data_IF_119907283096
#
_entry.id   IF_119907283096
#
_cell.length_a   1.000
_cell.length_b   1.000
_cell.length_c   1.000
_cell.angle_alpha   90.00
_cell.angle_beta   90.00
_cell.angle_gamma   90.00
#
_symmetry.space_group_name_H-M   'P 1'
#
loop_
_entity.id
_entity.type
_entity.pdbx_description
1 polymer ?
#
# COMPACT_ATOMS: atom_id res chain seq x y z
N UNK A 1 12.64 8.60 0.32
CA UNK A 1 12.60 7.58 1.57
C UNK A 1 13.45 6.35 1.69
N UNK A 2 13.42 5.61 0.88
CA UNK A 2 14.06 4.46 0.51
C UNK A 2 15.52 4.37 0.24
N UNK A 3 16.19 4.81 0.30
CA UNK A 3 17.25 5.29 -0.12
C UNK A 3 18.26 5.56 0.72
N UNK A 4 16.93 5.92 2.09
CA UNK A 4 18.13 6.35 3.16
C UNK A 4 17.61 5.34 4.44
N UNK A 5 17.03 4.60 4.09
CA UNK A 5 16.46 3.35 4.83
C UNK A 5 17.62 2.28 4.98
N UNK A 6 17.82 1.57 5.85
CA UNK A 6 18.55 0.06 6.18
C UNK A 6 18.01 -0.52 6.74
N UNK A 7 16.95 -0.88 7.13
CA UNK A 7 16.18 -2.10 8.02
C UNK A 7 15.55 -2.78 7.37
N UNK A 8 15.73 -2.76 5.84
CA UNK A 8 15.70 -4.13 4.91
C UNK A 8 16.77 -5.14 5.09
N UNK A 9 17.87 -4.44 5.62
CA UNK A 9 19.53 -5.76 5.99
C UNK A 9 19.18 -5.93 6.69
N UNK A 10 19.44 -7.73 6.33
CA UNK A 10 19.08 -8.57 7.74
C UNK A 10 20.20 -7.89 9.14
N UNK A 11 19.43 -7.92 9.92
CA UNK A 11 19.53 -7.96 11.71
C UNK A 11 19.78 -6.49 12.03
N UNK A 12 19.36 -5.53 10.78
CA UNK A 12 19.61 -4.27 10.99
C UNK A 12 17.94 -3.90 11.33
N UNK A 13 17.56 -3.63 12.66
CA UNK A 13 16.33 -3.15 12.76
C UNK A 13 16.46 -1.44 13.13
N UNK A 14 15.30 -1.10 13.92
CA UNK A 14 15.60 0.93 14.23
C UNK A 14 16.58 1.32 14.18
N UNK A 15 16.90 0.96 15.80
CA UNK A 15 18.62 1.30 16.71
C UNK A 15 19.31 1.08 15.75
N UNK A 16 19.43 0.02 14.70
CA UNK A 16 21.23 -0.24 14.27
C UNK A 16 21.02 0.56 12.80
N UNK A 17 19.82 1.15 12.61
CA UNK A 17 19.13 2.23 11.33
C UNK A 17 19.68 3.42 11.82
N UNK A 18 19.42 4.02 13.52
CA UNK A 18 19.93 4.84 13.76
C UNK A 18 21.25 4.92 14.15
N UNK A 19 21.85 4.01 14.22
CA UNK A 19 23.20 3.57 15.05
C UNK A 19 24.44 4.51 13.24
N UNK A 20 23.36 3.85 12.56
CA UNK A 20 24.36 3.82 10.82
C UNK A 20 24.33 5.47 10.55
N UNK A 21 22.98 6.38 11.10
CA UNK A 21 22.67 7.83 10.20
C UNK A 21 23.98 8.27 11.68
N UNK A 22 23.82 7.99 12.61
CA UNK A 22 24.53 8.63 13.62
C UNK A 22 25.82 8.64 13.36
N UNK A 23 26.29 7.20 12.48
CA UNK A 23 27.90 7.66 12.37
C UNK A 23 27.89 8.50 10.81
N UNK A 24 27.11 9.11 10.92
CA UNK A 24 27.47 10.29 9.12
C UNK A 24 26.63 9.83 8.27
N UNK A 25 26.32 8.30 8.35
CA UNK A 25 26.18 7.81 6.81
C UNK A 25 24.23 7.95 6.60
N UNK A 26 24.15 9.27 5.21
CA UNK A 26 22.62 9.21 5.46
C UNK A 26 21.97 8.49 4.47
N UNK A 27 22.76 7.95 3.79
CA UNK A 27 22.18 7.03 2.24
C UNK A 27 23.15 5.95 1.87
N UNK A 28 22.14 5.44 0.79
CA UNK A 28 23.31 3.96 0.47
C UNK A 28 24.23 4.23 -0.30
N UNK A 29 24.42 5.44 -0.96
CA UNK A 29 25.74 6.01 -1.27
C UNK A 29 26.86 6.25 0.07
N UNK A 30 26.78 6.86 0.75
CA UNK A 30 27.16 6.85 1.55
C UNK A 30 27.92 5.95 2.21
N UNK A 31 26.94 4.85 2.66
CA UNK A 31 26.93 3.70 3.12
C UNK A 31 27.96 3.00 1.98
N UNK A 32 27.92 3.17 0.94
CA UNK A 32 28.64 1.91 0.17
C UNK A 32 30.33 3.19 -0.35
N UNK A 33 30.51 3.88 0.28
CA UNK A 33 31.57 4.93 0.26
C UNK A 33 32.68 4.68 1.40
N UNK A 34 32.16 4.44 2.72
CA UNK A 34 32.81 4.34 3.96
C UNK A 34 33.07 2.67 4.01
N UNK A 35 34.38 2.69 4.62
CA UNK A 35 35.27 1.57 5.13
C UNK A 35 34.65 0.94 6.17
N UNK A 36 34.01 1.74 7.31
CA UNK A 36 34.20 1.17 8.45
C UNK A 36 32.51 1.58 9.02
N UNK A 37 31.79 1.12 9.39
CA UNK A 37 30.79 1.75 10.63
C UNK A 37 30.87 1.29 12.17
N UNK A 38 30.84 1.59 12.75
CA UNK A 38 30.61 1.58 13.99
C UNK A 38 29.35 -0.11 14.30
N UNK A 39 29.84 -0.67 15.04
CA UNK A 39 28.33 -1.89 15.19
C UNK A 39 28.85 -2.87 13.70
N UNK A 40 29.32 -2.59 13.09
CA UNK A 40 29.17 -3.34 11.52
C UNK A 40 30.79 -3.69 11.75
N UNK A 41 30.45 -5.47 11.33
CA UNK A 41 31.85 -6.08 11.28
C UNK A 41 32.49 -5.95 9.57
N UNK A 42 33.85 -5.94 9.16
CA UNK A 42 34.29 -5.57 8.30
C UNK A 42 33.34 -6.91 7.03
N UNK A 43 32.83 -8.52 7.47
CA UNK A 43 32.10 -9.09 7.09
C UNK A 43 30.70 -8.61 6.87
N UNK A 44 30.22 -9.00 7.37
CA UNK A 44 28.67 -7.74 7.57
C UNK A 44 28.95 -6.91 6.41
N UNK A 45 29.70 -5.78 6.84
CA UNK A 45 29.74 -4.39 5.92
C UNK A 45 29.49 -4.93 4.44
N UNK A 46 31.01 -5.86 4.30
CA UNK A 46 30.69 -6.34 2.99
C UNK A 46 29.37 -7.44 2.23
N UNK A 47 28.78 -7.86 3.08
CA UNK A 47 27.21 -8.43 2.59
C UNK A 47 26.20 -7.71 2.37
N UNK A 48 26.37 -6.40 3.29
CA UNK A 48 25.42 -4.98 3.38
C UNK A 48 25.45 -4.66 1.89
N UNK A 49 27.10 -4.08 1.64
CA UNK A 49 27.03 -3.07 -0.06
C UNK A 49 26.36 -4.15 -0.85
N UNK A 50 26.87 -5.65 -1.00
CA UNK A 50 26.07 -6.47 -2.13
C UNK A 50 24.36 -5.97 -1.95
N UNK A 51 23.70 -6.14 -0.76
CA UNK A 51 22.72 -6.30 -0.89
C UNK A 51 22.09 -4.94 -0.74
N UNK A 52 22.96 -3.60 -0.82
CA UNK A 52 22.53 -2.46 -1.05
C UNK A 52 21.93 -2.21 -2.57
N UNK A 53 23.86 -2.56 -3.62
CA UNK A 53 23.95 -2.78 -4.96
C UNK A 53 22.43 -3.65 -5.72
N UNK A 54 21.81 -4.56 -4.67
CA UNK A 54 20.83 -5.00 -5.57
C UNK A 54 19.62 -4.64 -5.29
N UNK A 55 19.53 -3.65 -3.78
CA UNK A 55 18.38 -2.87 -3.95
C UNK A 55 18.55 -1.59 -4.51
N UNK A 56 19.37 -1.02 -5.28
CA UNK A 56 19.21 0.13 -6.39
C UNK A 56 19.26 -0.57 -7.18
N UNK A 57 19.76 -1.50 -7.74
CA UNK A 57 19.30 -2.49 -9.02
C UNK A 57 18.07 -2.18 -8.89
N UNK A 58 17.43 -3.24 -8.00
CA UNK A 58 15.58 -2.94 -7.68
C UNK A 58 14.78 -1.84 -8.28
N UNK A 59 15.48 -0.94 -7.22
CA UNK A 59 14.70 0.52 -7.87
C UNK A 59 15.11 0.47 -9.43
N UNK A 60 16.01 0.79 -9.73
CA UNK A 60 15.94 1.39 -11.41
C UNK A 60 15.55 0.36 -12.12
N UNK A 61 14.96 -1.14 -11.90
CA UNK A 61 14.46 -1.96 -12.68
C UNK A 61 13.01 -1.68 -12.09
N UNK A 62 12.35 -1.04 -11.33
CA UNK A 62 11.15 -0.75 -10.97
C UNK A 62 10.62 -2.15 -9.86
N UNK A 63 11.40 -2.68 -9.50
CA UNK A 63 11.05 -3.93 -8.86
C UNK A 63 10.95 -3.65 -7.47
N UNK A 64 9.63 -3.31 -7.08
CA UNK A 64 9.12 -2.87 -5.76
C UNK A 64 9.21 -4.46 -4.55
N UNK A 65 9.05 -5.45 -5.62
CA UNK A 65 8.72 -7.13 -4.95
C UNK A 65 10.28 -7.06 -3.93
N UNK A 66 11.32 -7.21 -4.89
CA UNK A 66 12.70 -7.03 -4.26
C UNK A 66 12.39 -6.74 -2.41
N UNK A 67 11.56 -5.37 -2.37
CA UNK A 67 11.67 -5.37 -0.81
C UNK A 67 10.61 -6.32 0.07
N UNK A 68 9.88 -6.90 -0.28
CA UNK A 68 8.76 -7.56 -0.12
C UNK A 68 9.79 -9.00 1.01
N UNK A 69 8.81 -8.82 2.54
CA UNK A 69 9.53 -9.85 3.35
C UNK A 69 11.00 -9.20 3.25
N UNK A 70 11.66 -8.65 3.22
CA UNK A 70 13.01 -7.88 3.11
C UNK A 70 12.48 -6.17 4.47
N UNK A 71 11.56 -5.63 3.80
CA UNK A 71 10.85 -4.55 4.87
C UNK A 71 9.90 -4.44 5.63
N UNK A 72 9.91 -4.70 7.14
CA UNK A 72 8.48 -5.07 7.77
C UNK A 72 7.52 -4.34 7.19
N UNK A 73 6.49 -4.89 7.27
CA UNK A 73 5.11 -4.44 6.39
C UNK A 73 4.61 -3.00 7.07
N UNK A 74 4.73 -2.82 8.45
CA UNK A 74 5.29 -1.36 8.93
C UNK A 74 6.34 -0.36 8.16
N UNK A 75 6.74 -0.46 7.50
CA UNK A 75 7.98 0.09 6.84
C UNK A 75 7.90 0.09 5.53
N UNK A 76 6.79 -0.28 4.97
CA UNK A 76 6.48 -0.72 3.63
C UNK A 76 6.19 0.88 3.02
N UNK A 77 6.10 2.36 3.98
CA UNK A 77 5.26 3.21 3.36
C UNK A 77 6.72 3.80 2.73
N UNK A 78 7.85 3.98 3.28
CA UNK A 78 9.17 4.11 2.57
C UNK A 78 9.80 3.90 1.11
N UNK A 79 8.75 3.09 0.68
CA UNK A 79 8.47 2.68 -0.71
C UNK A 79 7.72 3.47 -1.28
N UNK A 80 6.68 4.62 -1.15
CA UNK A 80 5.53 4.85 -1.60
C UNK A 80 5.86 6.77 -2.17
N UNK A 81 7.11 7.30 -1.75
CA UNK A 81 7.81 8.52 -2.18
C UNK A 81 8.43 8.45 -4.05
N UNK A 82 8.73 6.78 -3.75
CA UNK A 82 9.78 6.41 -4.86
C UNK A 82 8.46 5.77 -6.32
N UNK A 83 7.73 5.24 -5.75
CA UNK A 83 6.66 4.06 -6.57
C UNK A 83 5.17 5.63 -6.26
N UNK A 84 5.39 6.19 -5.52
CA UNK A 84 3.67 6.91 -5.66
C UNK A 84 3.07 6.97 -6.60
N UNK A 85 3.47 7.28 -8.08
CA UNK A 85 2.89 7.51 -9.19
C UNK A 85 2.42 6.26 -10.08
N UNK A 86 3.46 5.24 -9.60
CA UNK A 86 2.98 4.24 -10.18
C UNK A 86 2.13 2.63 -9.28
N UNK A 87 1.53 3.79 -8.06
CA UNK A 87 0.76 3.35 -7.62
C UNK A 87 -0.93 2.88 -7.88
N UNK A 88 -1.22 1.56 -7.35
CA UNK A 88 -2.57 1.56 -7.50
C UNK A 88 -3.08 1.07 -6.19
N UNK A 89 -4.66 2.14 -5.84
CA UNK A 89 -5.02 2.38 -4.63
C UNK A 89 -6.58 0.88 -4.97
N UNK A 90 -6.22 0.23 -4.22
CA UNK A 90 -7.70 -0.65 -4.20
C UNK A 90 -8.00 -0.91 -3.20
N UNK A 91 -9.67 -1.17 -3.17
CA UNK A 91 -10.69 -1.87 -2.65
C UNK A 91 -11.56 -2.78 -2.19
N UNK A 92 -12.13 -3.64 -1.79
CA UNK A 92 -12.88 -4.38 -2.60
C UNK A 92 -14.55 -4.75 -1.66
N UNK A 93 -15.49 -4.48 -2.18
CA UNK A 93 -16.68 -5.11 -1.86
C UNK A 93 -17.44 -5.87 -1.85
N UNK A 94 -17.67 -6.80 -0.70
CA UNK A 94 -18.48 -8.07 -0.77
C UNK A 94 -19.83 -8.41 -0.26
N UNK A 95 -20.56 -9.34 -0.82
CA UNK A 95 -22.29 -9.96 -0.72
C UNK A 95 -22.21 -10.27 0.89
N UNK A 96 -23.58 -10.28 1.24
CA UNK A 96 -23.76 -11.25 2.68
C UNK A 96 -22.95 -12.13 3.14
N UNK A 97 -22.68 -13.02 1.70
CA UNK A 97 -21.91 -14.25 1.98
C UNK A 97 -20.51 -14.09 2.05
N UNK A 98 -20.17 -13.20 2.15
CA UNK A 98 -18.59 -12.60 2.07
C UNK A 98 -17.66 -13.06 0.77
N UNK A 99 -19.03 -12.84 -0.52
CA UNK A 99 -18.10 -12.43 -1.71
C UNK A 99 -17.82 -12.15 -2.53
N UNK A 100 -16.34 -11.81 -3.06
CA UNK A 100 -16.37 -10.70 -3.59
C UNK A 100 -17.46 -10.01 -5.06
N UNK A 101 -17.68 -8.90 -5.28
CA UNK A 101 -19.14 -8.86 -5.80
C UNK A 101 -18.46 -7.15 -7.00
N UNK A 102 -17.47 -6.66 -6.42
CA UNK A 102 -16.66 -5.48 -6.70
C UNK A 102 -15.17 -5.29 -6.03
N UNK A 103 -14.22 -4.92 -7.47
CA UNK A 103 -12.87 -4.39 -6.86
C UNK A 103 -12.97 -3.04 -7.42
N UNK A 104 -12.71 -2.26 -7.53
CA UNK A 104 -12.18 -1.04 -7.27
C UNK A 104 -10.75 -0.50 -7.37
N UNK A 105 -10.15 -0.02 -8.52
CA UNK A 105 -8.40 -0.67 -8.21
C UNK A 105 -8.07 0.98 -8.35
N UNK A 106 -8.07 2.73 -8.73
CA UNK A 106 -7.30 3.84 -9.11
C UNK A 106 -6.12 3.96 -9.12
N UNK A 107 -5.39 4.53 -9.91
CA UNK A 107 -4.25 5.40 -10.11
C UNK A 107 -4.45 6.75 -9.62
N UNK A 108 -3.49 7.69 -10.39
CA UNK A 108 -3.59 9.02 -10.08
C UNK A 108 -4.46 10.17 -11.42
N UNK A 109 -4.95 8.88 -12.68
CA UNK A 109 -5.34 9.28 -13.14
C UNK A 109 -6.60 8.87 -13.68
N UNK A 110 -6.91 7.39 -13.57
CA UNK A 110 -7.82 6.82 -14.22
C UNK A 110 -8.48 5.79 -12.49
N UNK A 111 -9.78 5.69 -12.57
CA UNK A 111 -10.49 4.00 -11.58
C UNK A 111 -11.13 3.01 -12.44
N UNK A 112 -10.65 1.94 -11.94
CA UNK A 112 -11.13 0.81 -12.91
C UNK A 112 -12.04 0.09 -11.94
N UNK A 113 -12.94 -0.38 -12.38
CA UNK A 113 -14.35 -1.09 -11.43
C UNK A 113 -14.80 -2.36 -12.19
N UNK A 114 -14.19 -3.90 -11.61
CA UNK A 114 -14.44 -4.70 -11.82
C UNK A 114 -15.81 -5.76 -10.86
N UNK A 115 -16.97 -5.52 -11.66
CA UNK A 115 -17.92 -5.72 -10.97
C UNK A 115 -18.38 -7.45 -11.46
N UNK A 116 -18.78 -8.19 -10.35
CA UNK A 116 -19.39 -9.99 -10.62
C UNK A 116 -20.60 -9.58 -12.00
N UNK A 117 -20.54 -10.50 -12.59
CA UNK A 117 -21.37 -10.87 -13.53
C UNK A 117 -21.43 -10.16 -14.61
N UNK A 118 -20.36 -8.84 -14.58
CA UNK A 118 -20.28 -8.07 -15.87
C UNK A 118 -18.51 -8.07 -16.29
N UNK A 119 -17.54 -7.98 -15.57
CA UNK A 119 -16.03 -7.51 -16.20
C UNK A 119 -15.35 -8.58 -14.88
N UNK A 120 -16.05 -8.73 -13.75
CA UNK A 120 -15.11 -9.38 -12.58
C UNK A 120 -14.29 -10.46 -13.20
N UNK A 121 -13.02 -10.45 -13.22
CA UNK A 121 -12.26 -11.89 -13.94
C UNK A 121 -11.47 -12.06 -13.19
N UNK A 122 -10.27 -13.10 -13.32
CA UNK A 122 -8.91 -13.42 -12.66
C UNK A 122 -8.16 -12.33 -13.59
N UNK A 123 -8.02 -12.89 -15.19
CA UNK A 123 -7.32 -11.81 -16.16
C UNK A 123 -7.31 -10.59 -15.85
N UNK A 124 -8.63 -9.54 -15.99
CA UNK A 124 -8.84 -8.54 -15.82
C UNK A 124 -8.42 -7.63 -14.66
N UNK A 125 -8.38 -8.47 -13.37
CA UNK A 125 -7.65 -8.08 -12.54
C UNK A 125 -6.23 -8.21 -12.31
N UNK A 126 -5.20 -9.33 -12.82
CA UNK A 126 -4.20 -9.35 -12.98
C UNK A 126 -3.74 -8.31 -14.37
N UNK A 127 -3.92 -7.80 -15.27
CA UNK A 127 -3.93 -7.28 -16.33
C UNK A 127 -4.10 -6.03 -15.71
N UNK A 128 -4.76 -5.26 -14.27
CA UNK A 128 -5.22 -4.04 -14.28
C UNK A 128 -4.05 -3.81 -12.86
N UNK A 129 -3.92 -4.58 -12.27
CA UNK A 129 -2.77 -5.14 -11.01
C UNK A 129 -1.21 -5.03 -11.57
N UNK A 130 -1.37 -5.34 -12.90
CA UNK A 130 0.51 -5.34 -13.88
C UNK A 130 0.48 -4.36 -14.15
N UNK A 131 -0.06 -2.97 -13.92
CA UNK A 131 0.43 -1.79 -14.60
C UNK A 131 0.88 -0.94 -12.97
N UNK A 132 0.82 -1.53 -12.12
CA UNK A 132 1.64 -1.00 -10.57
C UNK A 132 2.78 -1.64 -10.23
N UNK A 133 3.06 -0.95 -9.60
CA UNK A 133 4.64 -1.01 -8.90
C UNK A 133 4.72 -0.76 -7.09
N UNK A 134 3.29 -0.47 -7.10
CA UNK A 134 3.10 -0.51 -5.40
C UNK A 134 1.20 -0.47 -5.31
N UNK A 135 0.58 -1.55 -4.34
CA UNK A 135 -0.66 -1.42 -4.11
C UNK A 135 -0.47 -0.86 -2.98
N UNK A 136 -1.65 -0.27 -2.79
CA UNK A 136 -1.94 0.47 -1.66
C UNK A 136 -3.32 0.23 -0.65
N UNK A 137 -3.59 -0.30 0.15
CA UNK A 137 -5.33 -0.71 0.88
C UNK A 137 -5.23 0.00 2.09
N UNK A 138 -6.38 -0.17 2.63
CA UNK A 138 -6.62 0.10 3.96
C UNK A 138 -7.28 -1.20 4.53
N UNK A 139 -6.90 -1.43 5.80
CA UNK A 139 -6.73 -3.28 6.14
C UNK A 139 -6.44 -4.59 4.81
N UNK A 140 -6.00 -4.18 3.61
CA UNK A 140 -6.13 -4.93 2.81
C UNK A 140 -5.39 -6.22 2.74
N UNK A 141 -4.22 -5.96 3.98
CA UNK A 141 -3.49 -7.65 3.97
C UNK A 141 -4.40 -8.65 4.80
N UNK A 142 -5.45 -8.14 5.29
CA UNK A 142 -6.49 -9.09 6.29
C UNK A 142 -7.09 -9.25 5.88
N UNK A 143 -7.77 -8.87 4.43
CA UNK A 143 -9.17 -8.46 4.43
C UNK A 143 -9.46 -8.74 2.59
N UNK A 144 -8.91 -7.86 2.13
CA UNK A 144 -8.83 -8.03 0.48
C UNK A 144 -7.59 -8.56 -0.23
N UNK A 145 -6.85 -8.74 -0.09
CA UNK A 145 -6.28 -9.50 -1.05
C UNK A 145 -5.94 -11.34 -0.68
N UNK A 146 -6.35 -11.58 0.62
CA UNK A 146 -6.63 -12.86 1.46
C UNK A 146 -7.98 -13.40 0.23
N UNK A 147 -8.83 -12.97 0.02
CA UNK A 147 -10.07 -12.75 -0.39
C UNK A 147 -10.39 -12.50 -1.96
N UNK A 148 -9.60 -11.90 -2.82
CA UNK A 148 -8.92 -12.06 -4.23
C UNK A 148 -7.86 -13.63 -4.42
N UNK A 149 -6.81 -13.42 -3.41
CA UNK A 149 -6.74 -15.19 -3.61
C UNK A 149 -7.02 -16.09 -3.67
N UNK A 150 -8.19 -16.19 -1.95
CA UNK A 150 -8.60 -17.76 -2.32
C UNK A 150 -10.24 -17.94 -2.97
N UNK A 151 -10.71 -16.54 -3.67
CA UNK A 151 -11.75 -16.68 -4.57
C UNK A 151 -11.65 -16.76 -5.96
N UNK A 152 -10.74 -15.57 -6.09
CA UNK A 152 -10.15 -15.72 -7.93
C UNK A 152 -8.67 -16.14 -8.22
N UNK A 153 -7.97 -16.50 -6.83
CA UNK A 153 -6.70 -17.43 -7.15
C UNK A 153 -5.74 -16.11 -8.05
N UNK A 154 -6.18 -14.63 -7.46
CA UNK A 154 -5.48 -13.33 -7.83
C UNK A 154 -4.13 -13.17 -7.06
N UNK A 155 -3.02 -12.54 -7.28
CA UNK A 155 -2.18 -12.96 -6.53
C UNK A 155 -1.01 -11.24 -6.78
N UNK A 156 -1.19 -10.79 -5.63
CA UNK A 156 -0.28 -9.09 -6.02
C UNK A 156 1.54 -9.88 -6.34
N UNK A 157 1.48 -9.20 -7.16
CA UNK A 157 3.27 -9.52 -7.01
C UNK A 157 3.94 -8.53 -6.77
N UNK A 158 3.74 -7.33 -6.80
CA UNK A 158 4.64 -6.22 -5.91
C UNK A 158 4.80 -5.69 -4.83
N UNK A 159 5.07 -4.67 -4.22
CA UNK A 159 4.97 -3.98 -2.82
C UNK A 159 3.71 -3.95 -2.65
N UNK A 160 3.44 -4.17 -1.32
CA UNK A 160 1.82 -3.61 -0.66
C UNK A 160 1.66 -3.27 0.50
N UNK A 161 1.74 -1.73 0.98
CA UNK A 161 1.46 -0.73 1.63
C UNK A 161 -0.30 -0.94 1.87
N UNK A 162 -0.62 -1.67 3.57
CA UNK A 162 -1.49 -1.19 4.07
C UNK A 162 -2.24 -0.12 4.91
N UNK A 163 -2.75 0.96 4.62
CA UNK A 163 -2.45 1.60 5.69
C UNK A 163 -3.12 1.83 6.87
N UNK A 164 -3.98 0.75 7.53
CA UNK A 164 -4.76 0.89 8.72
C UNK A 164 -4.12 1.06 9.88
N UNK A 165 -2.58 -0.36 10.04
CA UNK A 165 -1.66 -0.06 10.97
C UNK A 165 -0.34 0.97 11.15
N UNK A 166 -0.52 2.12 10.05
CA UNK A 166 0.02 3.32 9.58
C UNK A 166 -0.35 4.02 10.38
N UNK A 167 -1.56 4.04 10.15
CA UNK A 167 -2.82 4.99 10.44
C UNK A 167 -3.16 4.51 12.40
N UNK A 168 -3.10 3.96 13.01
CA UNK A 168 -3.23 3.23 14.05
C UNK A 168 -1.55 3.62 15.01
N UNK A 169 -0.54 4.07 14.40
CA UNK A 169 1.22 4.44 14.96
C UNK A 169 1.16 5.83 14.42
N UNK A 170 0.03 6.57 14.24
CA UNK A 170 -0.37 7.48 14.09
C UNK A 170 -1.87 8.44 15.06
N UNK A 171 -2.05 7.68 15.96
CA UNK A 171 -3.10 7.69 16.59
C UNK A 171 -4.15 7.86 15.62
N UNK A 172 -4.32 7.77 14.20
CA UNK A 172 -5.44 7.43 13.33
C UNK A 172 -6.30 6.16 13.66
N UNK A 173 -6.98 5.76 15.01
CA UNK A 173 -7.81 4.71 15.19
C UNK A 173 -9.10 4.97 14.63
N UNK A 174 -9.55 3.40 14.14
CA UNK A 174 -10.65 3.54 13.85
C UNK A 174 -10.81 2.44 12.38
N UNK A 175 -11.89 2.92 11.88
CA UNK A 175 -11.98 2.08 10.11
C UNK A 175 -11.70 3.05 9.35
N UNK A 176 -11.29 2.69 7.88
CA UNK A 176 -11.47 3.76 6.59
C UNK A 176 -12.09 5.26 7.08
N UNK A 177 -13.20 4.90 6.78
CA UNK A 177 -14.35 6.07 7.15
C UNK A 177 -14.49 7.12 8.63
N UNK A 178 -13.61 6.69 9.47
CA UNK A 178 -13.14 7.64 10.96
C UNK A 178 -11.93 7.89 10.56
N UNK A 179 -10.93 7.40 10.42
CA UNK A 179 -10.11 8.16 9.37
C UNK A 179 -10.28 9.01 8.78
N UNK A 180 -10.90 8.51 7.88
CA UNK A 180 -11.06 10.00 7.18
C UNK A 180 -11.92 11.21 7.73
N UNK A 181 -12.71 11.60 8.43
CA UNK A 181 -13.62 12.16 9.49
C UNK A 181 -12.44 12.80 9.74
N UNK A 182 -11.39 12.07 10.76
CA UNK A 182 -10.23 12.32 11.42
C UNK A 182 -9.11 13.84 10.59
N UNK A 183 -9.58 13.44 9.14
CA UNK A 183 -8.56 13.64 7.86
C UNK A 183 -9.61 14.92 7.73
N UNK A 184 -10.49 15.13 7.63
CA UNK A 184 -12.04 16.10 7.65
C UNK A 184 -11.92 15.69 5.92
N UNK A 185 -11.60 14.26 5.30
CA UNK A 185 -12.16 13.92 3.90
C UNK A 185 -13.39 13.83 3.87
N UNK A 186 -14.38 14.54 3.53
CA UNK A 186 -15.62 14.47 3.16
C UNK A 186 -16.02 13.57 1.93
N UNK A 187 -17.23 12.78 2.33
CA UNK A 187 -17.96 12.05 1.38
C UNK A 187 -19.14 12.69 0.86
N UNK A 188 -19.74 12.41 -0.54
CA UNK A 188 -21.24 13.32 -0.74
C UNK A 188 -22.19 12.69 0.01
N UNK A 189 -22.99 13.05 0.45
CA UNK A 189 -23.71 13.04 1.30
C UNK A 189 -24.99 11.68 0.71
N UNK A 190 -24.99 11.68 -0.61
CA UNK A 190 -25.59 10.62 -0.86
C UNK A 190 -24.72 9.70 -0.93
N UNK A 191 -23.91 9.39 -1.04
CA UNK A 191 -23.31 8.31 -0.36
C UNK A 191 -23.12 7.15 0.65
N UNK A 192 -23.97 7.74 1.45
CA UNK A 192 -24.73 6.61 2.95
C UNK A 192 -24.97 5.83 2.45
N UNK A 193 -24.55 4.48 3.17
CA UNK A 193 -25.51 3.22 2.98
C UNK A 193 -24.24 2.13 3.24
N UNK A 194 -24.72 1.15 2.87
CA UNK A 194 -24.03 -0.42 3.28
C UNK A 194 -24.11 -1.53 1.77
N UNK A 195 -23.16 -1.26 1.43
CA UNK A 195 -22.74 -1.64 0.10
C UNK A 195 -23.65 -3.50 0.04
N UNK A 196 -23.30 -4.12 1.03
CA UNK A 196 -24.53 -5.44 0.85
C UNK A 196 -25.86 -4.85 0.28
N UNK A 197 -26.32 -3.74 1.11
CA UNK A 197 -27.23 -3.70 0.92
C UNK A 197 -27.84 -3.30 -0.70
N UNK A 198 -27.26 -1.77 -1.54
CA UNK A 198 -27.21 -1.89 -2.52
C UNK A 198 -26.68 -3.16 -3.65
N UNK A 199 -26.01 -3.53 -3.30
CA UNK A 199 -26.35 -5.25 -4.36
C UNK A 199 -27.05 -6.33 -3.81
N UNK A 200 -27.76 -5.66 -2.82
CA UNK A 200 -28.98 -6.63 -3.28
C UNK A 200 -30.01 -6.24 -3.54
N UNK A 201 -30.29 -4.73 -3.53
CA UNK A 201 -31.28 -4.10 -4.23
C UNK A 201 -31.32 -4.04 -6.18
N UNK A 202 -29.89 -3.93 -6.40
CA UNK A 202 -29.45 -4.30 -7.39
C UNK A 202 -30.08 -5.40 -8.24
N UNK A 203 -29.80 -6.41 -7.52
CA UNK A 203 -30.09 -8.07 -7.95
C UNK A 203 -32.12 -8.18 -7.67
N UNK A 204 -32.28 -7.56 -6.80
CA UNK A 204 -34.04 -7.98 -6.54
C UNK A 204 -34.52 -7.13 -7.64
N UNK A 205 -34.08 -6.34 -7.82
CA UNK A 205 -34.97 -4.88 -9.31
C UNK A 205 -34.56 -5.00 -10.15
N UNK A 206 -33.05 -5.23 -10.48
CA UNK A 206 -32.53 -4.73 -11.73
C UNK A 206 -32.05 -3.10 -12.24
N UNK A 207 -32.45 -2.54 -11.15
CA UNK A 207 -32.26 -1.45 -11.39
C UNK A 207 -30.42 -0.84 -11.33
N UNK A 208 -30.17 -0.24 -12.04
CA UNK A 208 -28.97 -0.34 -12.76
C UNK A 208 -28.32 1.59 -11.64
N UNK A 209 -29.22 1.98 -10.91
CA UNK A 209 -28.81 3.04 -10.61
C UNK A 209 -28.21 2.48 -8.74
N UNK A 210 -28.50 1.04 -8.54
CA UNK A 210 -27.75 0.55 -7.06
C UNK A 210 -26.66 0.26 -7.42
N UNK A 211 -26.40 -0.05 -8.72
CA UNK A 211 -24.95 -0.65 -9.07
C UNK A 211 -24.01 0.73 -9.54
N UNK A 212 -24.55 1.49 -9.92
CA UNK A 212 -23.82 2.74 -9.92
C UNK A 212 -23.51 3.17 -8.54
N UNK A 213 -24.52 3.60 -7.70
CA UNK A 213 -23.85 3.72 -6.07
C UNK A 213 -22.89 2.87 -5.71
N UNK A 214 -22.94 1.41 -5.75
CA UNK A 214 -21.83 0.95 -5.56
C UNK A 214 -20.82 1.24 -5.54
N UNK A 215 -20.68 1.61 -7.15
CA UNK A 215 -19.78 2.07 -8.02
C UNK A 215 -19.03 3.05 -7.23
N UNK A 216 -19.91 4.33 -7.24
CA UNK A 216 -19.31 5.38 -6.78
C UNK A 216 -19.32 5.49 -4.96
N UNK A 217 -19.63 4.80 -4.26
CA UNK A 217 -19.21 4.31 -3.04
C UNK A 217 -17.71 3.49 -2.65
N UNK A 218 -17.13 2.77 -3.37
CA UNK A 218 -15.87 2.05 -3.31
C UNK A 218 -15.17 3.27 -4.30
N UNK A 219 -15.54 3.89 -5.09
CA UNK A 219 -14.71 4.95 -5.89
C UNK A 219 -13.78 6.14 -4.78
N UNK A 220 -14.60 6.54 -3.28
CA UNK A 220 -14.75 7.31 -2.39
C UNK A 220 -13.99 6.33 -1.76
N UNK A 221 -14.31 5.22 -1.66
CA UNK A 221 -13.06 4.61 -0.54
C UNK A 221 -11.19 4.41 -1.43
N UNK A 222 -11.48 4.48 -2.53
CA UNK A 222 -10.01 3.84 -3.26
C UNK A 222 -9.55 5.71 -3.70
N UNK A 223 -10.08 6.89 -3.56
CA UNK A 223 -10.04 7.79 -4.33
C UNK A 223 -9.44 8.33 -2.45
N UNK A 224 -10.11 8.03 -1.60
CA UNK A 224 -9.39 8.62 -0.33
C UNK A 224 -7.97 8.01 0.52
N UNK A 225 -8.06 6.67 -0.31
CA UNK A 225 -6.60 6.24 0.20
C UNK A 225 -5.21 7.16 -0.69
N UNK A 226 -5.49 7.27 -1.33
CA UNK A 226 -4.49 8.62 -1.95
C UNK A 226 -4.42 9.46 -0.62
N UNK A 227 -5.18 10.23 -0.50
CA UNK A 227 -4.84 11.27 0.61
C UNK A 227 -4.13 10.86 1.85
N UNK A 228 -4.83 9.86 2.22
CA UNK A 228 -4.60 8.82 3.04
C UNK A 228 -2.84 8.69 3.44
N UNK A 229 -2.49 7.99 2.24
CA UNK A 229 -1.14 7.63 1.86
C UNK A 229 -0.45 8.80 1.99
N UNK A 230 -0.63 10.15 1.63
CA UNK A 230 0.22 11.25 1.39
C UNK A 230 0.38 11.87 2.90
N UNK A 231 -0.98 11.96 3.54
CA UNK A 231 -0.71 12.38 4.92
C UNK A 231 -0.07 11.04 5.56
N UNK A 232 -0.01 10.16 5.92
CA UNK A 232 0.73 9.23 6.57
C UNK A 232 2.57 9.42 6.05
N UNK A 233 2.46 9.44 5.01
CA UNK A 233 4.22 9.45 4.11
C UNK A 233 4.51 10.41 4.68
N UNK A 234 3.93 11.93 4.43
CA UNK A 234 4.24 13.09 4.85
C UNK A 234 4.45 13.43 7.05
N UNK A 235 3.60 12.48 7.35
CA UNK A 235 3.82 12.64 8.69
C UNK A 235 4.99 11.37 9.25
N UNK A 236 5.17 9.93 8.83
CA UNK A 236 6.23 9.71 8.64
C UNK A 236 7.15 10.36 8.58
N UNK A 237 8.00 10.75 7.45
CA UNK A 237 9.03 11.41 7.14
C UNK A 237 9.31 12.72 8.31
N UNK A 238 8.40 13.33 8.19
CA UNK A 238 8.83 14.32 9.53
C UNK A 238 9.17 13.62 11.05
N UNK A 239 8.53 12.80 11.52
CA UNK A 239 8.94 11.74 12.76
C UNK A 239 10.55 11.36 12.50
N UNK A 240 10.86 10.90 11.29
CA UNK A 240 12.60 10.66 10.75
C UNK A 240 13.37 11.53 10.80
N UNK A 241 13.27 12.85 10.32
CA UNK A 241 14.09 13.64 10.03
C UNK A 241 14.12 14.45 11.63
N UNK A 242 13.06 13.93 12.43
CA UNK A 242 13.82 14.65 13.82
C UNK A 242 14.84 13.58 14.72
N UNK A 243 15.15 12.41 14.34
CA UNK A 243 16.49 11.61 14.95
C UNK A 243 17.59 12.43 14.11
#
# INVERSE_FOLDING_TARGET
MIRKSFIFLEKIGRKGEENIWNSGVKDWNDFLRVDKIKGISVRSKEYYNRKIKEAKEALVNDDSFYFVGKLPAVEMWRLYDYFKEEAGYLDIEVDSLGKVILVGISDYYNSNYFVKGVNLSKGEIERELSKYKLIVTFNGGAFDLPKLRKQMDVVVKVAHLDLKQLCVNLELVGGLKEVEKRLGLGRPAHLYGNPVDLWKAFHASGDREYLDLLIAYNGEDIENLKSIAGFVEGKLKSKLSEI
#
